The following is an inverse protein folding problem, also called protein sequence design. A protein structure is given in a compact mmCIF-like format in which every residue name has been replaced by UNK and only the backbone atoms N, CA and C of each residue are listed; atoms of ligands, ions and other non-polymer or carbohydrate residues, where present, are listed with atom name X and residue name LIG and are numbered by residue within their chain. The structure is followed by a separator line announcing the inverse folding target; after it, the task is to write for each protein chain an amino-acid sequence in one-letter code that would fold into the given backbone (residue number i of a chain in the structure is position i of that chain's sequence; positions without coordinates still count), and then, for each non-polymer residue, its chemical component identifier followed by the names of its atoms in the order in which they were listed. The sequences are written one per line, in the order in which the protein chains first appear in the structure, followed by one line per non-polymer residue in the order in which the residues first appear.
data_IF_613762908763
#
_entry.id   IF_613762908763
#
_cell.length_a   1.000
_cell.length_b   1.000
_cell.length_c   1.000
_cell.angle_alpha   90.00
_cell.angle_beta   90.00
_cell.angle_gamma   90.00
#
_symmetry.space_group_name_H-M   'P 1'
#
loop_
_entity.id
_entity.type
_entity.pdbx_description
1 polymer ?
#
# COMPACT_ATOMS: atom_id res chain seq x y z
N UNK A 1 9.30 -24.49 -4.67
CA UNK A 1 10.26 -24.97 -6.20
C UNK A 1 10.89 -24.69 -7.22
N UNK A 2 12.16 -24.57 -7.06
CA UNK A 2 12.87 -24.32 -8.31
C UNK A 2 13.08 -23.84 -9.49
N UNK A 3 12.47 -22.92 -10.16
CA UNK A 3 11.84 -23.08 -11.70
C UNK A 3 13.21 -22.79 -12.65
N UNK A 4 13.64 -23.35 -13.30
CA UNK A 4 14.85 -23.16 -14.07
C UNK A 4 14.77 -22.16 -15.15
N UNK A 5 15.89 -21.32 -15.08
CA UNK A 5 16.30 -20.67 -16.03
C UNK A 5 16.48 -20.68 -17.09
N UNK A 6 14.93 -20.95 -18.43
CA UNK A 6 15.51 -20.73 -19.52
C UNK A 6 13.89 -20.84 -20.24
N UNK A 7 13.14 -20.37 -20.68
CA UNK A 7 12.53 -20.13 -21.28
C UNK A 7 11.91 -18.39 -21.74
N UNK A 8 12.24 -17.30 -23.15
CA UNK A 8 11.66 -16.25 -23.26
C UNK A 8 10.57 -16.23 -23.51
N UNK A 9 9.62 -15.86 -22.80
CA UNK A 9 8.19 -15.79 -23.27
C UNK A 9 7.21 -16.00 -22.12
N UNK A 10 7.64 -15.73 -20.68
CA UNK A 10 6.73 -16.33 -19.51
C UNK A 10 6.36 -14.67 -18.94
N UNK A 11 5.52 -14.18 -19.11
CA UNK A 11 4.67 -13.14 -17.89
C UNK A 11 5.03 -13.85 -16.36
N UNK A 12 5.57 -13.67 -15.40
CA UNK A 12 5.24 -14.04 -14.09
C UNK A 12 3.98 -13.89 -13.57
N UNK A 13 3.33 -14.65 -13.16
CA UNK A 13 2.27 -14.70 -12.49
C UNK A 13 2.34 -14.58 -11.04
N UNK A 14 3.47 -14.31 -10.34
CA UNK A 14 3.96 -14.34 -9.12
C UNK A 14 3.17 -13.12 -8.36
N UNK A 15 2.38 -12.96 -7.66
CA UNK A 15 1.24 -11.87 -7.14
C UNK A 15 2.34 -10.80 -5.94
N UNK A 16 3.22 -11.38 -5.29
CA UNK A 16 4.29 -10.81 -4.45
C UNK A 16 5.49 -11.39 -4.59
N UNK A 17 6.77 -10.65 -4.86
CA UNK A 17 7.90 -11.51 -4.88
C UNK A 17 9.09 -10.25 -4.29
N UNK A 18 9.94 -11.12 -3.90
CA UNK A 18 10.79 -10.83 -2.54
C UNK A 18 12.46 -10.82 -3.91
N UNK A 19 13.30 -9.89 -4.53
CA UNK A 19 14.69 -10.64 -4.88
C UNK A 19 15.55 -9.43 -5.11
N UNK A 20 16.37 -9.61 -5.34
CA UNK A 20 17.73 -9.11 -5.37
C UNK A 20 17.79 -8.45 -7.05
N UNK A 21 17.58 -6.95 -7.35
CA UNK A 21 17.98 -6.98 -8.51
C UNK A 21 18.90 -5.64 -8.90
N UNK A 22 19.24 -5.37 -10.51
CA UNK A 22 19.89 -4.44 -10.52
C UNK A 22 19.44 -3.91 -11.79
N UNK A 23 19.58 -2.29 -11.44
CA UNK A 23 18.62 -1.48 -12.13
C UNK A 23 19.44 -1.59 -14.17
N UNK A 24 18.97 -1.53 -15.27
CA UNK A 24 20.13 -0.59 -16.25
C UNK A 24 21.27 0.23 -15.88
N UNK A 25 22.23 1.00 -16.91
CA UNK A 25 23.33 1.81 -16.41
C UNK A 25 22.31 3.15 -16.69
N UNK A 26 21.17 3.26 -17.62
CA UNK A 26 20.64 4.32 -18.17
C UNK A 26 19.46 4.14 -18.76
N UNK A 27 18.67 4.93 -18.29
CA UNK A 27 16.69 4.65 -18.73
C UNK A 27 16.31 6.14 -18.13
N UNK A 28 14.91 5.94 -18.76
CA UNK A 28 14.59 7.70 -19.01
C UNK A 28 13.94 7.83 -17.31
N UNK A 29 12.80 6.61 -16.95
CA UNK A 29 12.26 6.90 -16.21
C UNK A 29 12.13 5.70 -15.58
N UNK A 30 12.87 5.31 -14.09
CA UNK A 30 12.96 4.41 -13.49
C UNK A 30 11.83 3.94 -12.76
N UNK A 31 12.52 2.36 -12.58
CA UNK A 31 10.76 1.53 -12.13
C UNK A 31 10.38 1.46 -10.77
N UNK A 32 11.77 1.11 -10.32
CA UNK A 32 11.27 0.37 -8.96
C UNK A 32 11.89 1.39 -8.23
N UNK A 33 11.38 1.44 -6.80
CA UNK A 33 11.60 2.09 -5.65
C UNK A 33 12.74 1.38 -4.67
N UNK A 34 13.54 2.28 -3.86
CA UNK A 34 13.83 1.74 -2.48
C UNK A 34 13.87 3.15 -1.59
N UNK A 35 14.17 2.73 -0.38
CA UNK A 35 13.83 3.83 0.63
C UNK A 35 15.57 3.83 1.13
N UNK A 36 15.42 5.45 1.04
CA UNK A 36 16.91 6.11 1.07
C UNK A 36 16.82 7.12 2.19
N UNK A 37 17.68 6.45 3.10
CA UNK A 37 17.65 7.54 4.71
C UNK A 37 17.81 6.73 5.74
N UNK A 38 18.55 7.35 6.48
CA UNK A 38 18.57 6.50 8.14
C UNK A 38 17.45 7.45 9.41
N UNK A 39 17.64 8.78 9.18
CA UNK A 39 16.48 9.16 10.23
C UNK A 39 15.51 9.31 9.06
N UNK A 40 15.43 10.23 7.65
CA UNK A 40 13.80 10.26 7.57
C UNK A 40 14.06 9.70 5.61
N UNK A 41 13.37 8.27 5.99
CA UNK A 41 13.51 7.50 4.53
C UNK A 41 12.48 8.24 3.73
N UNK A 42 13.56 8.60 2.59
CA UNK A 42 12.96 8.92 1.34
C UNK A 42 12.44 7.88 0.28
N UNK A 43 10.82 7.69 -0.33
CA UNK A 43 11.08 6.40 -0.78
C UNK A 43 11.91 7.59 -2.80
N UNK A 44 12.57 6.88 -3.45
CA UNK A 44 13.60 6.99 -4.49
C UNK A 44 13.23 6.19 -5.28
N UNK A 45 13.43 6.46 -6.75
CA UNK A 45 13.80 5.21 -7.67
C UNK A 45 15.29 5.19 -8.25
N UNK A 46 16.05 5.16 -7.61
CA UNK A 46 17.82 5.31 -7.79
C UNK A 46 17.93 4.11 -8.79
N UNK A 47 19.64 4.48 -10.28
CA UNK A 47 19.95 3.37 -10.77
C UNK A 47 21.07 3.09 -9.51
N UNK A 48 21.26 2.98 -8.40
CA UNK A 48 22.21 2.78 -7.49
C UNK A 48 21.85 2.69 -6.10
N UNK A 49 22.48 1.65 -5.48
CA UNK A 49 22.22 1.95 -3.72
C UNK A 49 23.12 3.15 -3.53
N UNK A 50 22.74 3.32 -1.98
CA UNK A 50 23.87 4.27 -1.15
C UNK A 50 25.16 3.44 -1.11
N UNK A 51 25.91 4.30 -1.37
CA UNK A 51 27.70 3.32 -1.23
C UNK A 51 27.92 2.36 -2.76
N UNK A 52 27.92 2.90 -4.05
CA UNK A 52 28.20 2.38 -5.21
C UNK A 52 27.94 1.38 -5.50
N UNK A 53 27.17 0.28 -4.49
CA UNK A 53 26.50 -1.22 -4.69
C UNK A 53 25.21 -0.76 -6.10
N UNK A 54 25.38 -1.77 -6.96
CA UNK A 54 24.34 -1.38 -8.45
C UNK A 54 23.71 -2.57 -7.63
N UNK A 55 22.81 -2.58 -7.31
CA UNK A 55 21.43 -3.42 -6.92
C UNK A 55 21.32 -2.74 -5.07
N UNK A 56 19.89 -3.81 -4.98
CA UNK A 56 18.91 -3.69 -3.78
C UNK A 56 18.18 -4.95 -4.17
N UNK A 57 17.49 -5.23 -2.37
CA UNK A 57 16.61 -6.01 -2.63
C UNK A 57 15.37 -4.93 -2.32
N UNK A 58 14.55 -5.98 -3.32
CA UNK A 58 12.96 -5.13 -3.92
C UNK A 58 11.71 -5.82 -3.28
N UNK A 59 10.74 -6.04 -2.89
CA UNK A 59 9.55 -6.61 -2.90
C UNK A 59 8.48 -5.85 -3.63
N UNK A 60 8.66 -6.57 -4.80
CA UNK A 60 7.28 -5.96 -5.70
C UNK A 60 5.83 -6.75 -6.27
N UNK A 61 5.08 -6.39 -7.09
CA UNK A 61 4.11 -7.29 -7.68
C UNK A 61 4.69 -8.07 -8.65
N UNK A 62 3.96 -8.92 -9.80
CA UNK A 62 4.48 -9.51 -11.19
C UNK A 62 4.44 -8.54 -11.97
N UNK A 63 3.50 -6.89 -11.65
CA UNK A 63 3.45 -6.36 -12.61
C UNK A 63 4.47 -5.40 -12.78
N UNK A 64 4.97 -5.09 -11.60
CA UNK A 64 6.19 -3.66 -11.14
C UNK A 64 7.64 -4.78 -11.90
N UNK A 65 7.55 -6.07 -11.49
CA UNK A 65 8.47 -7.19 -11.70
C UNK A 65 8.71 -6.91 -13.53
N UNK A 66 7.78 -7.24 -14.35
CA UNK A 66 7.22 -7.75 -15.16
C UNK A 66 8.02 -6.16 -16.07
N UNK A 67 7.10 -4.87 -16.09
CA UNK A 67 7.68 -3.78 -16.44
C UNK A 67 9.11 -3.17 -15.95
N UNK A 68 9.79 -3.93 -14.89
CA UNK A 68 10.98 -3.53 -14.68
C UNK A 68 12.19 -4.50 -15.35
N UNK A 69 11.84 -5.61 -15.78
CA UNK A 69 12.51 -6.25 -16.59
C UNK A 69 12.21 -6.19 -17.84
N UNK A 70 11.08 -5.24 -18.68
CA UNK A 70 11.28 -4.95 -20.15
C UNK A 70 12.14 -3.55 -20.09
N UNK A 71 12.14 -2.90 -18.74
CA UNK A 71 12.90 -1.77 -18.85
C UNK A 71 14.44 -2.04 -18.75
N UNK A 72 15.21 -4.01 -18.76
CA UNK A 72 16.07 -3.75 -18.37
C UNK A 72 16.89 -4.24 -17.12
N UNK A 73 15.96 -4.20 -16.06
CA UNK A 73 16.16 -4.28 -14.73
C UNK A 73 17.03 -5.95 -15.32
N UNK A 74 17.58 -6.23 -14.10
CA UNK A 74 18.29 -7.67 -13.65
C UNK A 74 17.92 -8.19 -13.12
N UNK A 75 17.12 -9.22 -12.83
CA UNK A 75 17.05 -10.46 -11.13
C UNK A 75 18.22 -11.12 -10.98
N UNK A 76 19.42 -10.96 -10.33
CA UNK A 76 20.38 -11.95 -10.00
C UNK A 76 19.81 -13.09 -8.53
N UNK A 77 19.45 -12.69 -7.83
CA UNK A 77 18.45 -13.41 -6.63
C UNK A 77 16.74 -13.40 -6.61
N UNK A 78 16.47 -14.92 -6.30
CA UNK A 78 15.01 -14.62 -5.90
C UNK A 78 15.32 -15.02 -4.16
N UNK A 79 14.11 -14.76 -2.99
CA UNK A 79 14.60 -15.06 -1.98
C UNK A 79 13.19 -14.98 -1.83
N UNK A 80 11.66 -14.91 -2.20
CA UNK A 80 10.48 -15.50 -1.90
C UNK A 80 9.70 -15.07 -3.12
N UNK A 81 8.83 -16.19 -3.24
CA UNK A 81 7.31 -15.78 -3.80
C UNK A 81 6.34 -16.28 -3.71
N UNK A 82 5.40 -15.18 -3.33
CA UNK A 82 4.02 -15.66 -2.99
C UNK A 82 3.10 -15.53 -4.55
N UNK A 83 2.59 -16.85 -4.58
CA UNK A 83 1.58 -17.50 -5.10
C UNK A 83 -0.11 -17.56 -4.91
N UNK A 84 -0.77 -17.27 -5.42
CA UNK A 84 -2.35 -17.45 -5.13
C UNK A 84 -2.68 -18.53 -6.35
N UNK A 85 -2.91 -19.42 -5.84
CA UNK A 85 -3.45 -20.59 -6.75
C UNK A 85 -5.14 -20.48 -7.52
N UNK A 86 -5.78 -19.20 -7.23
CA UNK A 86 -7.40 -18.65 -8.32
C UNK A 86 -6.46 -16.73 -8.11
N UNK A 87 -7.32 -16.36 -9.24
CA UNK A 87 -7.44 -15.34 -9.63
C UNK A 87 -8.87 -14.74 -9.64
N UNK A 88 -9.34 -13.81 -9.44
CA UNK A 88 -10.85 -13.10 -9.94
C UNK A 88 -10.73 -11.93 -10.20
N UNK A 89 -11.17 -11.34 -11.43
CA UNK A 89 -10.91 -10.05 -12.03
C UNK A 89 -12.16 -9.03 -11.89
N UNK A 90 -13.26 -10.22 -11.41
CA UNK A 90 -14.66 -9.48 -11.37
C UNK A 90 -15.37 -9.67 -10.00
N UNK A 91 -14.16 -9.98 -8.89
CA UNK A 91 -14.39 -9.79 -7.66
C UNK A 91 -14.88 -8.53 -7.18
N UNK A 92 -14.47 -7.82 -7.52
CA UNK A 92 -14.68 -5.58 -7.20
C UNK A 92 -15.49 -5.23 -7.97
N UNK A 93 -15.67 -5.67 -9.60
CA UNK A 93 -15.96 -5.50 -10.78
C UNK A 93 -17.58 -4.57 -10.34
N UNK A 94 -18.60 -5.15 -9.39
CA UNK A 94 -20.23 -4.56 -9.29
C UNK A 94 -19.71 -3.32 -8.07
N UNK A 95 -18.64 -3.41 -7.20
CA UNK A 95 -18.99 -2.76 -6.29
C UNK A 95 -18.26 -1.32 -7.02
N UNK A 96 -17.06 -1.48 -7.63
CA UNK A 96 -16.80 -0.42 -8.11
C UNK A 96 -17.32 0.09 -9.84
N UNK A 97 -18.48 -0.70 -10.16
CA UNK A 97 -19.50 -0.03 -11.03
C UNK A 97 -20.55 0.59 -10.45
N UNK A 98 -21.06 0.04 -9.38
CA UNK A 98 -21.94 1.36 -8.83
C UNK A 98 -21.29 2.15 -7.86
N UNK A 99 -20.27 2.41 -7.32
CA UNK A 99 -19.76 3.89 -7.09
C UNK A 99 -19.20 4.73 -8.07
N UNK A 100 -18.43 4.08 -9.37
CA UNK A 100 -18.08 4.72 -10.29
C UNK A 100 -19.49 5.84 -10.96
N UNK A 101 -20.54 4.52 -11.14
CA UNK A 101 -21.96 5.31 -11.96
C UNK A 101 -22.73 6.49 -11.11
N UNK A 102 -22.47 6.02 -9.34
CA UNK A 102 -22.74 7.47 -8.74
C UNK A 102 -22.34 8.48 -8.74
N UNK A 103 -20.66 8.49 -8.84
CA UNK A 103 -19.62 9.47 -8.78
C UNK A 103 -19.84 10.21 -10.08
N UNK A 104 -20.70 9.33 -11.07
CA UNK A 104 -20.69 10.00 -12.50
C UNK A 104 -21.91 10.82 -12.56
N UNK A 105 -23.06 10.20 -12.28
CA UNK A 105 -24.37 10.96 -11.98
C UNK A 105 -24.19 12.52 -11.07
N UNK A 106 -24.04 12.09 -10.24
CA UNK A 106 -23.37 13.56 -9.13
C UNK A 106 -22.45 14.49 -9.38
N UNK A 107 -21.78 14.22 -10.86
CA UNK A 107 -20.85 15.29 -11.16
C UNK A 107 -21.61 15.79 -12.94
N UNK A 108 -22.46 14.93 -13.34
CA UNK A 108 -23.41 15.56 -14.22
C UNK A 108 -22.41 15.27 -15.68
N UNK A 109 -23.29 16.06 -16.24
CA UNK A 109 -22.56 15.94 -17.86
C UNK A 109 -21.87 17.31 -17.73
N UNK A 110 -20.78 16.73 -18.31
CA UNK A 110 -19.79 19.09 -18.74
C UNK A 110 -20.50 19.54 -19.67
N UNK A 111 -20.02 20.73 -19.59
CA UNK A 111 -20.25 21.97 -20.02
C UNK A 111 -20.86 21.99 -21.61
N UNK A 112 -19.64 20.72 -21.98
CA UNK A 112 -19.05 20.78 -23.44
C UNK A 112 -20.39 20.23 -24.45
N UNK A 113 -21.02 19.18 -23.66
CA UNK A 113 -22.13 18.04 -23.83
C UNK A 113 -23.69 18.33 -23.10
N UNK A 114 -23.98 19.02 -22.52
CA UNK A 114 -24.70 19.04 -21.63
C UNK A 114 -25.85 19.63 -22.38
N UNK A 115 -27.18 19.08 -22.60
CA UNK A 115 -28.05 20.08 -23.31
C UNK A 115 -28.00 19.25 -24.84
N UNK A 116 -26.65 18.48 -25.49
CA UNK A 116 -26.59 17.78 -26.59
C UNK A 116 -27.31 16.41 -26.53
N UNK A 117 -28.13 16.31 -27.11
CA UNK A 117 -28.85 14.70 -26.89
C UNK A 117 -27.73 13.56 -27.21
N UNK A 118 -27.15 13.83 -29.19
CA UNK A 118 -26.40 12.82 -29.20
C UNK A 118 -25.34 12.28 -28.01
N UNK A 119 -24.43 13.82 -28.14
CA UNK A 119 -22.92 13.83 -27.26
C UNK A 119 -23.40 12.94 -25.82
N UNK A 120 -24.58 13.20 -25.16
CA UNK A 120 -25.07 12.49 -24.07
C UNK A 120 -25.16 10.88 -23.95
N UNK A 121 -25.65 10.97 -25.37
CA UNK A 121 -25.98 9.28 -25.39
C UNK A 121 -24.48 8.81 -26.12
N UNK A 122 -24.01 9.22 -27.16
CA UNK A 122 -22.63 8.68 -27.15
C UNK A 122 -21.76 8.52 -25.71
N UNK A 123 -21.71 9.45 -24.58
CA UNK A 123 -20.91 9.39 -23.63
C UNK A 123 -21.78 7.94 -22.72
N UNK A 124 -23.00 7.82 -22.38
CA UNK A 124 -23.40 6.69 -21.81
C UNK A 124 -22.88 5.50 -22.49
N UNK A 125 -23.24 5.42 -23.59
CA UNK A 125 -22.76 3.64 -24.20
C UNK A 125 -21.44 3.84 -24.67
N UNK A 126 -20.65 4.75 -24.64
CA UNK A 126 -18.88 4.56 -23.87
C UNK A 126 -18.99 4.20 -22.41
N UNK A 127 -19.66 4.91 -21.38
CA UNK A 127 -19.46 4.15 -19.98
C UNK A 127 -19.15 3.17 -20.14
N UNK A 128 -20.54 2.20 -21.12
CA UNK A 128 -21.26 0.80 -20.84
C UNK A 128 -19.85 -0.26 -21.66
N UNK A 129 -19.91 0.59 -22.86
CA UNK A 129 -18.78 -0.49 -23.87
C UNK A 129 -17.34 -0.69 -22.72
N UNK A 130 -17.03 0.43 -22.70
CA UNK A 130 -15.15 0.64 -22.24
C UNK A 130 -15.44 -0.24 -20.84
N UNK A 131 -16.05 0.31 -20.04
CA UNK A 131 -16.02 0.25 -18.25
C UNK A 131 -17.37 -0.39 -18.34
N UNK A 132 -18.31 -0.93 -18.67
CA UNK A 132 -19.21 -2.13 -18.11
C UNK A 132 -20.59 -1.03 -16.88
N UNK A 133 -19.99 0.03 -17.34
CA UNK A 133 -20.97 1.06 -16.10
C UNK A 133 -22.28 1.41 -16.86
N UNK A 134 -23.15 1.04 -16.13
CA UNK A 134 -24.48 1.31 -16.55
C UNK A 134 -24.90 3.09 -15.73
N UNK A 135 -25.14 3.91 -16.87
CA UNK A 135 -25.61 5.03 -16.42
C UNK A 135 -26.60 5.51 -16.98
N UNK A 136 -27.34 6.22 -15.59
CA UNK A 136 -28.52 6.47 -16.29
C UNK A 136 -28.91 8.00 -15.98
N UNK A 137 -29.56 8.53 -17.42
CA UNK A 137 -29.30 10.23 -17.77
C UNK A 137 -30.74 10.62 -16.69
N UNK A 138 -31.61 10.04 -16.18
CA UNK A 138 -32.56 11.01 -15.43
C UNK A 138 -32.00 11.13 -13.84
N UNK A 139 -30.48 10.52 -13.67
CA UNK A 139 -29.76 11.05 -12.38
C UNK A 139 -29.05 11.39 -12.68
N UNK A 140 -28.61 12.04 -13.76
CA UNK A 140 -27.28 12.67 -13.99
C UNK A 140 -27.70 14.34 -13.27
N UNK A 141 -27.26 14.58 -12.59
CA UNK A 141 -26.95 16.08 -11.81
C UNK A 141 -25.66 16.23 -10.50
N UNK A 142 -25.54 17.55 -11.10
CA UNK A 142 -24.53 17.75 -10.16
C UNK A 142 -24.66 17.90 -8.50
N UNK A 143 -23.90 17.18 -7.60
CA UNK A 143 -24.53 16.98 -6.53
C UNK A 143 -22.95 16.85 -5.40
N UNK A 144 -22.13 17.87 -5.56
CA UNK A 144 -20.97 17.67 -4.90
C UNK A 144 -20.80 16.94 -3.40
N UNK A 145 -21.74 17.04 -2.61
CA UNK A 145 -21.96 15.95 -1.45
C UNK A 145 -21.66 14.49 -1.84
N UNK A 146 -22.83 13.91 -2.27
CA UNK A 146 -23.02 12.72 -3.15
C UNK A 146 -21.79 12.30 -3.83
N UNK A 147 -20.97 13.53 -4.91
CA UNK A 147 -20.05 13.04 -5.57
C UNK A 147 -18.83 12.46 -4.65
N UNK A 148 -18.50 13.46 -3.01
CA UNK A 148 -17.59 13.62 -2.64
C UNK A 148 -17.61 12.24 -1.55
N UNK A 149 -19.17 11.51 -1.39
CA UNK A 149 -19.04 10.38 -0.99
C UNK A 149 -18.94 8.89 -1.69
N UNK A 150 -19.11 9.01 -3.23
CA UNK A 150 -18.62 7.83 -4.14
C UNK A 150 -17.67 7.74 -4.15
N UNK A 151 -17.22 8.52 -3.79
CA UNK A 151 -15.25 9.41 -4.47
C UNK A 151 -14.34 8.74 -3.06
N UNK A 152 -15.07 8.43 -1.95
CA UNK A 152 -14.12 8.01 -0.79
C UNK A 152 -14.94 6.60 -0.40
N UNK A 153 -16.04 6.44 -1.29
CA UNK A 153 -15.83 4.97 -1.31
C UNK A 153 -15.20 3.97 -2.09
N UNK A 154 -15.10 4.49 -3.61
CA UNK A 154 -13.92 3.86 -4.33
C UNK A 154 -12.52 4.12 -3.72
N UNK A 155 -12.24 5.12 -3.02
CA UNK A 155 -10.53 5.23 -2.09
C UNK A 155 -10.79 4.36 -1.25
N UNK A 156 -11.71 3.98 -0.22
CA UNK A 156 -11.21 3.59 1.16
C UNK A 156 -11.42 2.12 1.11
N UNK A 157 -11.91 2.01 -0.05
CA UNK A 157 -11.79 -0.10 -0.46
C UNK A 157 -10.51 -0.24 -0.34
N UNK A 158 -9.81 0.54 -1.06
CA UNK A 158 -8.13 0.26 -1.61
C UNK A 158 -7.30 0.33 0.09
N UNK A 159 -7.64 1.27 0.91
CA UNK A 159 -7.43 2.15 1.75
C UNK A 159 -7.60 1.03 3.39
N UNK A 160 -8.79 0.00 2.94
CA UNK A 160 -9.08 -0.61 4.04
C UNK A 160 -8.26 -2.26 3.92
N UNK A 161 -7.61 -2.42 2.84
CA UNK A 161 -7.08 -3.66 2.26
C UNK A 161 -5.44 -3.55 2.99
N UNK A 162 -5.20 -2.25 2.55
CA UNK A 162 -3.62 -1.51 2.97
C UNK A 162 -3.89 -1.17 4.40
N UNK A 163 -4.67 -1.50 5.37
CA UNK A 163 -4.57 -0.70 6.79
C UNK A 163 -3.11 -1.65 7.45
N UNK A 164 -2.66 -0.99 7.88
CA UNK A 164 -1.23 -1.27 8.95
C UNK A 164 -1.95 -2.12 10.25
N UNK A 165 -1.61 -2.69 10.66
CA UNK A 165 -1.64 -3.46 11.78
C UNK A 165 -1.61 -3.00 13.13
N UNK A 166 -1.59 -1.38 12.99
CA UNK A 166 -1.25 -0.77 14.21
C UNK A 166 -1.34 -1.07 15.50
N UNK A 167 -0.61 -1.65 16.79
CA UNK A 167 -1.87 -2.39 18.10
C UNK A 167 -2.02 -3.16 17.50
N UNK A 168 -2.55 -3.81 16.50
CA UNK A 168 -2.83 -5.11 16.38
C UNK A 168 -2.36 -6.29 16.20
N UNK A 169 -2.69 -7.46 16.06
CA UNK A 169 -1.69 -8.46 15.93
C UNK A 169 -0.68 -8.98 14.43
N UNK A 170 0.82 -8.52 14.58
CA UNK A 170 1.47 -8.91 13.42
C UNK A 170 1.54 -10.17 12.82
N UNK A 171 1.79 -10.75 11.89
CA UNK A 171 2.05 -12.15 11.09
C UNK A 171 3.49 -12.20 10.68
N UNK A 172 4.44 -12.93 10.71
CA UNK A 172 5.69 -13.50 10.44
C UNK A 172 4.99 -14.88 9.85
N UNK A 173 5.50 -15.34 8.07
CA UNK A 173 5.59 -16.40 8.11
C UNK A 173 7.11 -16.92 7.30
N UNK A 174 7.46 -17.99 8.01
CA UNK A 174 8.67 -18.57 8.03
C UNK A 174 8.33 -20.25 8.03
N UNK A 175 9.20 -20.59 7.09
CA UNK A 175 9.60 -22.25 7.02
C UNK A 175 11.13 -22.53 7.64
N UNK A 176 11.72 -21.75 8.02
CA UNK A 176 13.03 -21.69 8.40
C UNK A 176 12.65 -21.99 10.29
N UNK A 177 13.08 -22.93 11.03
CA UNK A 177 13.09 -23.39 12.07
C UNK A 177 14.14 -22.15 13.20
N UNK A 178 15.29 -21.86 12.71
CA UNK A 178 16.12 -20.72 13.06
C UNK A 178 15.20 -19.55 13.31
N UNK A 179 14.33 -19.04 12.31
CA UNK A 179 13.56 -17.70 12.22
C UNK A 179 12.77 -17.84 13.30
N UNK A 180 11.86 -19.08 13.54
CA UNK A 180 11.12 -19.36 14.42
C UNK A 180 11.91 -19.67 15.78
N UNK A 181 12.81 -19.53 15.92
CA UNK A 181 13.09 -19.57 17.43
C UNK A 181 13.79 -18.41 17.78
N UNK A 182 14.26 -17.07 16.69
CA UNK A 182 14.08 -16.03 16.66
C UNK A 182 13.03 -15.30 17.46
N UNK A 183 11.69 -15.45 16.76
CA UNK A 183 10.67 -14.95 17.71
C UNK A 183 10.07 -15.23 18.72
N UNK A 184 10.65 -16.80 19.19
CA UNK A 184 10.41 -17.70 20.34
C UNK A 184 11.30 -16.21 21.92
N UNK A 185 12.70 -16.45 21.08
CA UNK A 185 13.17 -16.28 22.17
C UNK A 185 13.03 -14.14 21.96
N UNK A 186 12.71 -13.82 21.05
CA UNK A 186 12.23 -12.03 21.34
C UNK A 186 11.40 -11.91 22.91
N UNK A 187 11.67 -11.04 23.41
CA UNK A 187 11.39 -10.95 24.32
C UNK A 187 10.22 -9.59 24.58
N UNK A 188 10.40 -8.84 23.49
CA UNK A 188 9.69 -7.86 23.04
C UNK A 188 8.41 -7.83 22.20
N UNK A 189 8.42 -9.24 21.87
CA UNK A 189 6.81 -9.87 21.55
C UNK A 189 6.44 -10.87 22.18
N UNK A 190 5.18 -11.14 22.09
CA UNK A 190 4.06 -11.84 22.74
C UNK A 190 3.54 -12.56 21.38
N UNK A 191 3.82 -14.18 21.37
CA UNK A 191 3.43 -14.69 20.55
C UNK A 191 1.99 -15.44 20.51
N UNK A 192 1.28 -14.76 20.01
CA UNK A 192 -0.81 -14.61 20.39
C UNK A 192 -0.90 -16.69 19.70
N UNK A 193 -0.07 -17.23 18.67
CA UNK A 193 -0.40 -18.57 18.42
C UNK A 193 0.70 -18.99 17.10
N UNK A 194 0.41 -19.95 16.62
CA UNK A 194 0.78 -20.64 15.42
C UNK A 194 0.09 -21.41 14.88
N UNK A 195 -0.35 -20.99 13.68
CA UNK A 195 -0.70 -21.52 12.61
C UNK A 195 -0.11 -22.69 11.43
N UNK A 196 -0.01 -23.62 10.76
CA UNK A 196 0.17 -23.79 10.05
C UNK A 196 -0.53 -23.66 8.73
N UNK A 197 0.26 -22.71 7.70
CA UNK A 197 -0.06 -22.84 6.40
C UNK A 197 -0.19 -23.82 5.60
N UNK A 198 1.09 -24.91 5.30
CA UNK A 198 1.10 -25.97 5.15
C UNK A 198 2.27 -26.60 5.55
N UNK A 199 2.61 -28.16 5.71
CA UNK A 199 2.91 -28.96 6.50
C UNK A 199 4.87 -28.30 6.57
N UNK A 200 4.91 -27.86 5.43
CA UNK A 200 6.57 -26.90 5.71
C UNK A 200 6.49 -25.15 6.00
N UNK A 201 5.32 -24.97 6.15
CA UNK A 201 5.20 -22.87 6.44
C UNK A 201 4.35 -22.89 7.29
N UNK A 202 4.91 -21.99 8.84
CA UNK A 202 4.07 -21.73 9.85
C UNK A 202 4.11 -20.05 9.77
N UNK A 203 2.33 -19.82 10.33
CA UNK A 203 2.35 -18.47 10.16
C UNK A 203 2.58 -18.25 12.03
N UNK A 204 2.92 -17.43 12.09
CA UNK A 204 3.23 -16.83 13.33
C UNK A 204 2.75 -15.13 13.74
N UNK A 205 1.56 -15.43 14.92
CA UNK A 205 0.63 -14.21 14.38
C UNK A 205 1.44 -13.81 16.24
N UNK A 206 1.94 -12.29 16.09
CA UNK A 206 2.71 -12.08 17.67
C UNK A 206 2.25 -10.71 17.54
N UNK A 207 1.83 -9.67 19.29
CA UNK A 207 2.26 -8.86 19.10
C UNK A 207 3.74 -8.04 19.42
N UNK A 208 3.42 -6.81 19.05
CA UNK A 208 4.87 -6.27 19.68
C UNK A 208 4.75 -5.10 20.92
N UNK A 209 5.39 -5.46 22.25
CA UNK A 209 5.33 -4.34 23.36
C UNK A 209 6.15 -3.19 22.72
N UNK A 210 5.54 -2.39 22.55
CA UNK A 210 6.13 -0.99 22.53
C UNK A 210 6.70 -0.60 23.80
N UNK A 211 7.97 -0.92 23.96
CA UNK A 211 8.65 -0.18 25.35
C UNK A 211 7.88 1.43 25.83
N UNK A 212 7.27 1.82 26.76
CA UNK A 212 6.96 2.90 27.22
C UNK A 212 8.11 3.66 26.52
N UNK A 213 7.64 4.44 25.77
CA UNK A 213 7.85 5.75 25.22
C UNK A 213 7.28 6.90 26.05
N UNK A 214 8.29 7.07 27.24
CA UNK A 214 8.42 8.32 28.26
C UNK A 214 8.41 9.33 27.65
N UNK A 215 7.27 9.53 27.09
CA UNK A 215 7.00 11.32 26.50
C UNK A 215 7.60 12.21 27.81
N UNK A 216 8.89 12.64 28.01
CA UNK A 216 9.55 13.82 29.14
C UNK A 216 8.92 14.92 28.21
N UNK A 217 8.08 15.32 28.25
CA UNK A 217 7.79 16.64 27.84
C UNK A 217 8.38 17.41 28.76
N UNK A 218 9.24 18.09 28.36
CA UNK A 218 9.93 19.02 28.92
C UNK A 218 8.90 20.63 28.70
N UNK A 219 8.04 20.42 29.43
CA UNK A 219 7.33 21.52 29.46
C UNK A 219 8.03 22.41 30.11
N UNK A 220 8.99 23.36 29.55
CA UNK A 220 9.64 24.32 29.74
C UNK A 220 8.35 25.41 30.32
N UNK A 221 8.16 25.10 31.88
CA UNK A 221 6.95 26.59 32.55
C UNK A 221 8.25 27.71 32.30
N UNK A 222 7.81 28.24 32.25
CA UNK A 222 8.69 29.95 32.21
C UNK A 222 8.71 30.14 33.74
N UNK A 223 9.44 29.83 34.33
CA UNK A 223 9.62 30.63 35.72
C UNK A 223 10.29 31.93 35.60
N UNK A 224 9.40 32.59 36.03
CA UNK A 224 9.38 33.97 35.91
C UNK A 224 10.32 34.40 37.48
N UNK A 225 11.79 34.55 37.53
CA UNK A 225 12.42 34.62 38.54
C UNK A 225 11.86 36.16 39.06
N UNK A 226 11.21 36.70 40.41
CA UNK A 226 11.20 37.91 41.01
C UNK A 226 11.57 37.71 42.29
N UNK A 227 12.51 38.19 42.74
CA UNK A 227 12.64 38.58 44.43
C UNK A 227 12.32 37.51 45.66
N UNK A 228 13.01 36.13 44.95
CA UNK A 228 12.82 35.64 46.72
C UNK A 228 11.73 34.56 47.08
N UNK A 229 10.47 34.44 46.10
CA UNK A 229 9.12 33.86 46.87
C UNK A 229 8.57 33.04 45.85
N UNK A 230 8.26 31.76 45.68
CA UNK A 230 7.75 30.68 44.88
C UNK A 230 6.19 31.17 45.02
N UNK A 231 5.87 31.89 43.98
CA UNK A 231 3.81 31.88 44.32
C UNK A 231 3.60 31.06 43.26
N UNK A 232 2.38 29.92 43.93
CA UNK A 232 1.74 29.29 42.55
C UNK A 232 0.36 30.43 42.26
N UNK A 233 -0.28 29.85 41.07
CA UNK A 233 -1.35 30.71 40.65
C UNK A 233 -2.84 29.63 41.56
N UNK A 234 -3.10 30.73 42.37
CA UNK A 234 -4.74 30.05 42.62
C UNK A 234 -5.54 29.69 41.28
N UNK A 235 -5.92 28.52 41.66
CA UNK A 235 -6.90 28.32 40.32
C UNK A 235 -8.39 28.45 40.79
N UNK A 236 -8.34 29.62 40.03
CA UNK A 236 -10.02 30.55 40.25
C UNK A 236 -11.05 29.44 39.54
N UNK A 237 -11.63 28.88 40.24
CA UNK A 237 -12.99 27.73 39.85
C UNK A 237 -14.06 28.95 40.19
N UNK A 238 -14.59 30.10 39.38
CA UNK A 238 -16.17 30.66 39.04
C UNK A 238 -16.01 30.76 37.78
#
# INVERSE_FOLDING_TARGET
MFVGVGQRTTTLNWQSSKFFVIPPRSIDIPVLPMKVGEDDERLLFPLCSQYQQRGWVSTCTSLELNAALEEGYIVTKVFRVLEYDSSDDQLFAPYISEFMAAKIHSSGFDNCMKGNFEKEEEFIKECKEKFGINIDRSKMGPNKGKRTQAKLMLNNLWGRFSLRNFGLSQCAITDNPAELHKYYNDKSIEITGLDELTDEILLIPFHKFKGKTTLIIHVVVPFLWNQGQVVFPSDGLS
#
